data_IF_022776222266
#
_entry.id   IF_022776222266
#
_cell.length_a   1.000
_cell.length_b   1.000
_cell.length_c   1.000
_cell.angle_alpha   90.00
_cell.angle_beta   90.00
_cell.angle_gamma   90.00
#
_symmetry.space_group_name_H-M   'P 1'
#
loop_
_entity.id
_entity.type
_entity.pdbx_description
1 polymer ?
#
# COMPACT_ATOMS: atom_id res chain seq x y z
N UNK A 1 12.33 -9.82 -16.97
CA UNK A 1 13.47 -9.42 -16.62
C UNK A 1 14.22 -9.81 -15.53
N UNK A 2 15.95 -9.84 -15.57
CA UNK A 2 16.69 -10.34 -14.18
C UNK A 2 17.86 -9.25 -13.51
N UNK A 3 17.30 -8.93 -12.42
CA UNK A 3 18.17 -7.71 -11.80
C UNK A 3 19.37 -8.52 -11.58
N UNK A 4 20.54 -8.16 -11.47
CA UNK A 4 21.59 -7.63 -10.97
C UNK A 4 21.78 -7.53 -9.66
N UNK A 5 22.72 -8.22 -8.41
CA UNK A 5 23.14 -7.43 -7.44
C UNK A 5 23.05 -6.23 -7.34
N UNK A 6 23.30 -5.52 -7.80
CA UNK A 6 23.51 -3.91 -7.74
C UNK A 6 22.24 -3.47 -7.87
N UNK A 7 21.64 -3.70 -8.80
CA UNK A 7 19.99 -3.25 -9.15
C UNK A 7 19.20 -3.48 -7.86
N UNK A 8 19.50 -4.79 -7.34
CA UNK A 8 19.01 -5.25 -6.16
C UNK A 8 19.56 -4.06 -5.20
N UNK A 9 20.93 -4.17 -4.83
CA UNK A 9 21.17 -2.97 -3.75
C UNK A 9 20.29 -1.86 -3.94
N UNK A 10 20.41 -1.40 -4.59
CA UNK A 10 19.96 0.17 -5.05
C UNK A 10 18.69 0.17 -4.58
N UNK A 11 17.69 -0.93 -5.40
CA UNK A 11 16.58 -1.20 -4.59
C UNK A 11 16.26 -1.04 -3.40
N UNK A 12 17.02 -1.99 -2.65
CA UNK A 12 16.97 -2.35 -1.11
C UNK A 12 17.59 -0.62 -0.21
N UNK A 13 18.43 -0.08 -0.87
CA UNK A 13 18.71 1.73 0.14
C UNK A 13 17.60 2.82 -0.84
N UNK A 14 16.66 2.67 -1.39
CA UNK A 14 15.40 3.54 -2.11
C UNK A 14 14.44 2.92 -1.15
N UNK A 15 14.16 1.47 -0.85
CA UNK A 15 12.60 1.33 -0.40
C UNK A 15 13.44 1.84 1.42
N UNK A 16 14.64 1.44 1.78
CA UNK A 16 14.68 2.01 3.13
C UNK A 16 14.50 3.79 2.86
N UNK A 17 15.06 4.57 2.53
CA UNK A 17 14.54 5.51 2.12
C UNK A 17 14.58 6.35 0.22
N UNK A 18 13.71 6.28 0.03
CA UNK A 18 13.81 6.77 -1.73
C UNK A 18 14.40 8.25 -1.98
N UNK A 19 14.08 9.30 -0.91
CA UNK A 19 15.01 10.40 -0.64
C UNK A 19 16.24 10.29 -0.42
N UNK A 20 16.89 9.32 -0.27
CA UNK A 20 18.31 9.42 0.13
C UNK A 20 18.92 10.28 -1.36
N UNK A 21 19.93 11.44 -1.19
CA UNK A 21 20.98 11.39 -2.04
C UNK A 21 21.89 9.94 -2.55
N UNK A 22 22.18 10.34 -4.26
CA UNK A 22 23.01 9.47 -4.77
C UNK A 22 24.12 8.93 -4.49
N UNK A 23 24.62 9.81 -3.48
CA UNK A 23 25.93 9.23 -2.72
C UNK A 23 25.74 8.38 -1.64
N UNK A 24 24.62 8.81 -0.77
CA UNK A 24 24.13 7.79 0.37
C UNK A 24 24.19 6.45 -0.26
N UNK A 25 22.65 6.04 -1.52
CA UNK A 25 22.85 5.19 -1.65
C UNK A 25 24.10 4.23 -2.96
N UNK A 26 24.78 4.94 -3.21
CA UNK A 26 26.24 4.45 -3.58
C UNK A 26 26.83 4.26 -2.79
N UNK A 27 26.57 4.67 -1.59
CA UNK A 27 27.82 3.90 -0.30
C UNK A 27 27.54 2.59 0.31
N UNK A 28 25.71 2.90 -0.01
CA UNK A 28 24.72 1.27 0.47
C UNK A 28 25.00 0.67 -0.34
N UNK A 29 25.39 0.40 -1.54
CA UNK A 29 25.01 -0.57 -2.71
C UNK A 29 26.48 -0.71 -3.08
N UNK A 30 27.82 -0.03 -2.75
CA UNK A 30 28.99 -0.15 -2.75
C UNK A 30 28.58 -0.26 -4.46
N UNK A 31 28.99 1.13 -5.25
CA UNK A 31 29.32 1.05 -6.72
C UNK A 31 28.94 3.48 -6.26
N UNK A 32 29.37 3.57 -7.35
CA UNK A 32 29.67 4.99 -7.72
C UNK A 32 28.41 5.78 -7.88
N UNK A 33 28.42 6.78 -7.56
CA UNK A 33 27.04 7.99 -7.82
C UNK A 33 26.86 7.93 -9.34
N UNK A 34 27.57 7.83 -10.42
CA UNK A 34 27.24 7.91 -11.72
C UNK A 34 26.75 6.20 -12.02
N UNK A 35 26.65 5.78 -11.29
CA UNK A 35 26.29 3.89 -11.64
C UNK A 35 24.80 3.92 -11.06
N UNK A 36 24.62 4.50 -10.08
CA UNK A 36 23.50 4.78 -9.61
C UNK A 36 22.58 5.41 -10.12
N UNK A 37 23.05 6.50 -10.51
CA UNK A 37 22.08 7.88 -11.20
C UNK A 37 21.88 7.17 -13.04
N UNK A 38 22.42 6.12 -13.38
CA UNK A 38 22.46 5.45 -14.58
C UNK A 38 21.49 4.06 -14.53
N UNK A 39 21.50 3.70 -13.66
CA UNK A 39 20.78 2.19 -13.08
C UNK A 39 19.57 3.01 -12.33
N UNK A 40 18.98 4.20 -11.93
CA UNK A 40 17.90 4.37 -11.65
C UNK A 40 17.01 4.67 -12.91
N UNK A 41 17.73 5.33 -13.46
CA UNK A 41 17.25 5.83 -14.80
C UNK A 41 17.02 4.90 -16.11
N UNK A 42 17.54 3.87 -15.88
CA UNK A 42 17.65 2.45 -16.20
C UNK A 42 16.32 1.72 -16.33
N UNK A 43 15.80 1.11 -14.59
CA UNK A 43 15.29 0.69 -14.15
C UNK A 43 13.71 1.71 -14.53
N UNK A 44 13.28 3.12 -14.53
CA UNK A 44 12.42 3.71 -14.81
C UNK A 44 12.18 3.39 -16.42
N UNK A 45 13.20 3.73 -17.03
CA UNK A 45 13.16 3.64 -18.50
C UNK A 45 12.11 2.71 -18.67
N UNK A 46 12.37 1.04 -18.75
CA UNK A 46 12.44 -0.25 -18.24
C UNK A 46 11.29 -0.33 -17.58
N UNK A 47 10.63 0.82 -17.17
CA UNK A 47 8.91 0.69 -16.01
C UNK A 47 9.16 -0.16 -15.00
N UNK A 48 10.09 -0.57 -14.44
CA UNK A 48 10.04 -1.51 -13.19
C UNK A 48 10.40 -0.55 -12.06
N UNK A 49 10.77 0.99 -12.33
CA UNK A 49 10.66 1.60 -10.96
C UNK A 49 9.43 3.31 -11.44
N UNK A 50 8.46 2.37 -11.45
CA UNK A 50 7.57 3.76 -11.95
C UNK A 50 7.00 5.25 -10.95
N UNK A 51 8.04 4.96 -10.23
CA UNK A 51 7.87 6.51 -9.65
C UNK A 51 8.52 6.39 -8.00
N UNK A 52 8.13 7.55 -6.83
CA UNK A 52 8.60 7.11 -5.61
C UNK A 52 7.32 7.84 -4.85
N UNK A 53 6.71 7.15 -3.98
CA UNK A 53 5.42 7.60 -2.84
C UNK A 53 5.81 7.41 -1.39
N UNK A 54 5.16 8.08 -1.03
CA UNK A 54 5.63 9.02 0.42
C UNK A 54 4.40 8.05 1.30
N UNK A 55 4.74 6.85 2.18
CA UNK A 55 3.79 6.06 2.70
C UNK A 55 3.21 7.47 4.12
N UNK A 56 2.39 7.64 4.07
CA UNK A 56 1.07 8.65 4.94
C UNK A 56 0.55 7.72 6.28
N UNK A 57 0.57 7.91 7.42
CA UNK A 57 -0.67 7.36 8.20
C UNK A 57 -1.50 8.18 8.32
N UNK A 58 -2.78 7.99 7.05
CA UNK A 58 -3.73 8.67 7.50
C UNK A 58 -4.80 8.32 8.73
N UNK A 59 -4.63 8.17 10.01
CA UNK A 59 -5.12 7.53 10.99
C UNK A 59 -4.42 8.87 11.55
N UNK A 60 -4.13 9.08 11.95
CA UNK A 60 -3.53 10.02 12.75
C UNK A 60 -4.05 11.66 12.15
N UNK A 61 -4.36 11.35 10.79
CA UNK A 61 -5.24 12.51 10.36
C UNK A 61 -7.23 11.88 10.94
N UNK A 62 -7.45 11.08 11.34
CA UNK A 62 -8.58 11.30 12.13
C UNK A 62 -9.47 9.96 10.90
N UNK A 63 -9.06 9.38 9.74
CA UNK A 63 -9.68 8.91 9.31
C UNK A 63 -8.94 7.00 9.07
N UNK A 64 -10.31 6.57 8.70
CA UNK A 64 -10.52 5.05 9.12
C UNK A 64 -10.59 4.53 7.88
N UNK A 65 -10.06 3.07 7.63
CA UNK A 65 -9.97 2.78 6.22
C UNK A 65 -10.67 1.44 5.87
N UNK A 66 -11.81 1.01 5.15
CA UNK A 66 -12.33 0.19 4.97
C UNK A 66 -12.31 -0.42 3.38
N UNK A 67 -11.81 -1.94 3.28
CA UNK A 67 -11.98 -2.52 1.86
C UNK A 67 -13.20 -3.36 1.99
N UNK A 68 -14.22 -2.90 0.50
CA UNK A 68 -15.23 -3.54 0.28
C UNK A 68 -14.73 -4.35 -1.05
N UNK A 69 -15.12 -5.62 -0.78
CA UNK A 69 -15.06 -6.35 -2.15
C UNK A 69 -16.39 -6.42 -2.98
N UNK A 70 -16.42 -6.80 -4.31
CA UNK A 70 -17.81 -6.94 -4.79
C UNK A 70 -17.60 -7.96 -6.19
N UNK A 71 -18.90 -8.50 -5.78
CA UNK A 71 -18.80 -9.53 -7.08
C UNK A 71 -19.81 -9.21 -7.88
N UNK A 72 -19.93 -9.05 -9.22
CA UNK A 72 -20.51 -8.95 -9.93
C UNK A 72 -21.09 -10.03 -10.30
N UNK A 73 -23.01 -9.71 -10.96
CA UNK A 73 -23.96 -10.21 -11.82
C UNK A 73 -23.92 -9.53 -13.03
N UNK A 74 -24.61 -10.73 -14.17
CA UNK A 74 -24.81 -10.30 -15.57
C UNK A 74 -24.00 -9.21 -15.96
N UNK A 75 -22.86 -8.89 -15.63
CA UNK A 75 -21.91 -7.60 -15.94
C UNK A 75 -20.83 -7.90 -17.51
N UNK A 76 -21.26 -6.55 -18.30
CA UNK A 76 -20.53 -6.46 -19.96
C UNK A 76 -19.26 -6.06 -19.43
N UNK A 77 -17.93 -6.04 -20.16
CA UNK A 77 -16.84 -5.22 -19.84
C UNK A 77 -16.78 -3.66 -19.83
N UNK A 78 -17.96 -3.44 -20.53
CA UNK A 78 -18.21 -1.71 -21.18
C UNK A 78 -18.45 -1.30 -19.66
N UNK A 79 -19.43 -1.92 -19.32
CA UNK A 79 -20.01 -1.65 -17.46
C UNK A 79 -19.40 -1.72 -16.08
N UNK A 80 -18.38 -2.80 -16.48
CA UNK A 80 -17.63 -2.99 -15.46
C UNK A 80 -16.41 -1.30 -15.57
N UNK A 81 -15.92 -1.30 -16.65
CA UNK A 81 -14.85 -0.43 -16.93
C UNK A 81 -15.45 1.03 -16.05
N UNK A 82 -16.96 1.37 -16.69
CA UNK A 82 -17.39 2.72 -16.19
C UNK A 82 -17.69 2.60 -14.75
N UNK A 83 -17.89 0.82 -13.96
CA UNK A 83 -17.94 1.09 -12.48
C UNK A 83 -16.72 1.38 -11.92
N UNK A 84 -15.12 0.43 -12.32
CA UNK A 84 -14.04 0.94 -12.28
C UNK A 84 -13.43 2.13 -12.14
N UNK A 85 -14.08 2.99 -13.91
CA UNK A 85 -13.57 3.89 -13.89
C UNK A 85 -14.53 5.36 -12.37
N UNK A 86 -15.28 5.06 -12.27
CA UNK A 86 -16.46 5.93 -11.12
C UNK A 86 -15.62 6.00 -10.10
N UNK A 87 -15.37 4.40 -9.27
CA UNK A 87 -14.97 3.96 -7.77
C UNK A 87 -13.48 4.88 -8.21
N UNK A 88 -12.86 4.44 -9.38
CA UNK A 88 -11.15 5.51 -9.07
C UNK A 88 -11.02 6.53 -9.21
N UNK A 89 -12.14 7.48 -9.57
CA UNK A 89 -12.53 8.86 -9.71
C UNK A 89 -12.80 9.17 -8.55
N UNK A 90 -13.70 8.07 -7.37
CA UNK A 90 -14.03 9.09 -6.23
C UNK A 90 -13.65 9.26 -5.21
N UNK A 91 -13.17 10.44 -4.94
CA UNK A 91 -12.45 11.32 -3.91
C UNK A 91 -11.85 10.98 -2.84
N UNK A 92 -12.58 10.10 -1.94
CA UNK A 92 -12.35 8.90 -0.91
C UNK A 92 -11.87 7.37 -1.32
N UNK A 93 -11.50 7.06 -2.35
CA UNK A 93 -11.24 5.68 -2.70
C UNK A 93 -9.86 6.21 -2.91
N UNK A 94 -8.98 4.99 -2.51
CA UNK A 94 -7.09 4.99 -1.99
C UNK A 94 -6.40 3.60 -3.14
N UNK A 95 -7.29 2.84 -3.21
CA UNK A 95 -6.74 1.78 -3.85
C UNK A 95 -7.95 0.90 -4.55
N UNK A 96 -7.92 0.23 -6.00
CA UNK A 96 -8.60 -0.53 -6.50
C UNK A 96 -7.83 -1.95 -7.63
N UNK A 97 -8.59 -2.76 -7.62
CA UNK A 97 -8.12 -3.98 -7.97
C UNK A 97 -9.10 -4.48 -8.67
N UNK A 98 -9.01 -5.22 -10.01
CA UNK A 98 -10.09 -6.25 -10.80
C UNK A 98 -9.03 -7.56 -9.85
N UNK A 99 -9.98 -8.54 -9.60
CA UNK A 99 -9.14 -9.84 -8.94
C UNK A 99 -10.07 -11.01 -9.62
N UNK A 100 -9.80 -12.11 -9.80
CA UNK A 100 -9.85 -13.83 -9.96
C UNK A 100 -9.84 -14.18 -8.29
N UNK A 101 -11.12 -14.80 -8.28
CA UNK A 101 -11.69 -15.64 -6.83
C UNK A 101 -12.99 -15.55 -6.54
N UNK A 102 -13.07 -15.53 -5.56
CA UNK A 102 -14.53 -15.38 -4.60
C UNK A 102 -15.00 -13.79 -4.83
N UNK A 103 -13.94 -12.57 -5.35
CA UNK A 103 -15.27 -11.32 -5.62
C UNK A 103 -14.05 -10.57 -7.01
N UNK A 104 -14.81 -10.23 -7.88
CA UNK A 104 -14.19 -9.83 -9.07
C UNK A 104 -13.63 -8.13 -9.06
N UNK A 105 -13.86 -7.45 -7.64
CA UNK A 105 -13.12 -6.28 -7.64
C UNK A 105 -13.07 -6.29 -6.09
N UNK A 106 -11.83 -5.02 -5.61
CA UNK A 106 -11.85 -5.14 -4.22
C UNK A 106 -11.58 -3.31 -4.33
N UNK A 107 -11.58 -2.80 -3.64
CA UNK A 107 -11.45 -1.04 -3.65
C UNK A 107 -11.15 -1.01 -1.74
N UNK A 108 -10.71 0.17 -1.42
CA UNK A 108 -10.22 1.08 -0.14
C UNK A 108 -11.23 2.27 -0.26
N UNK A 109 -12.15 2.08 0.41
CA UNK A 109 -12.77 3.86 0.96
C UNK A 109 -11.99 4.10 1.95
N UNK A 110 -11.93 5.89 2.17
CA UNK A 110 -11.19 6.33 3.34
C UNK A 110 -12.52 7.13 3.97
N UNK A 111 -12.48 7.34 5.39
CA UNK A 111 -13.70 8.25 6.27
C UNK A 111 -13.25 8.56 7.12
N UNK A 112 -13.94 9.43 7.63
CA UNK A 112 -13.57 9.96 9.26
C UNK A 112 -14.57 9.95 9.90
N UNK A 113 -15.87 8.83 9.44
CA UNK A 113 -16.31 8.39 10.17
C UNK A 113 -17.47 7.53 9.56
N UNK A 114 -18.14 7.03 10.72
CA UNK A 114 -18.84 5.35 9.97
C UNK A 114 -20.01 6.06 9.29
N UNK A 115 -20.20 7.04 9.38
CA UNK A 115 -21.52 7.97 8.80
C UNK A 115 -20.85 7.91 7.66
N UNK A 116 -19.58 8.98 7.46
CA UNK A 116 -19.24 8.93 5.82
C UNK A 116 -18.98 7.75 5.52
N UNK A 117 -17.88 6.59 5.66
CA UNK A 117 -18.30 5.40 5.59
C UNK A 117 -19.27 5.14 4.65
N UNK A 118 -20.42 4.86 5.39
CA UNK A 118 -21.90 4.26 4.76
C UNK A 118 -22.26 5.13 3.90
N UNK A 119 -22.28 6.53 3.90
CA UNK A 119 -22.67 7.39 2.64
C UNK A 119 -22.18 6.77 1.51
N UNK A 120 -20.66 7.13 1.25
CA UNK A 120 -19.40 6.87 0.39
C UNK A 120 -20.25 5.78 -0.06
N UNK A 121 -19.86 4.40 0.32
CA UNK A 121 -20.13 3.10 0.41
C UNK A 121 -21.89 2.70 -0.78
N UNK A 122 -22.75 3.47 0.11
CA UNK A 122 -24.11 3.52 -0.76
C UNK A 122 -23.97 3.96 -2.32
N UNK A 123 -23.66 5.08 -1.87
CA UNK A 123 -23.39 6.50 -3.31
C UNK A 123 -22.32 4.99 -4.27
N UNK A 124 -21.59 4.49 -3.85
CA UNK A 124 -21.06 3.10 -5.31
C UNK A 124 -21.85 2.47 -5.32
N UNK A 125 -22.43 1.60 -4.14
CA UNK A 125 -23.22 0.63 -4.17
C UNK A 125 -24.62 0.97 -5.70
N UNK A 126 -24.97 2.02 -5.32
CA UNK A 126 -26.27 2.85 -6.13
C UNK A 126 -25.78 2.99 -7.50
N UNK A 127 -24.71 3.65 -7.69
CA UNK A 127 -23.73 3.34 -9.17
C UNK A 127 -23.43 2.08 -9.61
N UNK A 128 -23.37 0.74 -9.23
CA UNK A 128 -22.94 -0.24 -9.59
C UNK A 128 -24.52 -0.68 -9.81
N UNK A 129 -25.59 -1.02 -9.14
CA UNK A 129 -27.17 -0.90 -9.11
C UNK A 129 -27.20 -2.75 -9.58
N UNK A 130 -27.91 -2.93 -10.26
CA UNK A 130 -28.67 -4.42 -10.81
C UNK A 130 -27.50 -5.10 -10.64
N UNK A 131 -25.78 -4.81 -11.49
CA UNK A 131 -24.95 -5.49 -11.30
C UNK A 131 -24.18 -5.81 -10.18
N UNK A 132 -24.51 -5.55 -8.97
CA UNK A 132 -24.03 -5.95 -7.28
C UNK A 132 -25.01 -7.39 -7.24
N UNK A 133 -23.57 -8.03 -6.95
CA UNK A 133 -24.75 -9.74 -6.70
C UNK A 133 -24.17 -9.42 -5.00
N UNK A 134 -22.86 -9.16 -4.75
CA UNK A 134 -22.88 -9.35 -3.30
C UNK A 134 -21.67 -8.60 -2.86
N UNK A 135 -21.61 -8.00 -2.04
CA UNK A 135 -20.32 -7.32 -1.48
C UNK A 135 -20.34 -7.51 -0.06
N UNK A 136 -18.20 -7.41 0.55
CA UNK A 136 -18.08 -7.67 1.34
C UNK A 136 -17.27 -6.42 1.97
N UNK A 137 -17.27 -6.10 3.49
CA UNK A 137 -16.83 -4.95 3.90
C UNK A 137 -15.74 -5.13 4.97
N UNK A 138 -14.33 -5.39 5.07
CA UNK A 138 -13.62 -5.29 6.28
C UNK A 138 -13.32 -3.90 6.57
N UNK A 139 -13.05 -3.58 8.10
CA UNK A 139 -12.33 -2.59 8.35
C UNK A 139 -11.22 -2.73 8.62
N UNK A 140 -10.36 -1.99 8.17
CA UNK A 140 -8.45 -2.27 8.44
C UNK A 140 -7.96 -1.58 9.89
N UNK A 141 -7.50 -2.54 10.88
CA UNK A 141 -6.54 -2.06 11.54
C UNK A 141 -5.44 -1.73 11.44
N UNK A 142 -4.34 -2.22 10.73
CA UNK A 142 -3.22 -2.33 11.15
C UNK A 142 -2.66 -2.88 9.00
N UNK A 143 -1.65 -1.77 8.24
CA UNK A 143 -1.58 -2.19 7.41
C UNK A 143 0.02 -2.18 7.23
N UNK A 144 0.70 -3.23 7.21
CA UNK A 144 2.33 -3.15 6.74
C UNK A 144 2.59 -3.76 5.39
N UNK A 145 3.91 -2.87 5.46
CA UNK A 145 4.50 -3.07 3.74
C UNK A 145 5.74 -4.24 4.05
N UNK A 146 5.38 -5.05 3.37
CA UNK A 146 6.76 -5.78 3.20
C UNK A 146 7.85 -5.78 1.86
N UNK A 147 7.49 -4.65 0.99
CA UNK A 147 8.40 -4.20 -0.05
C UNK A 147 9.73 -4.75 0.31
N UNK A 148 9.83 -5.51 -0.73
CA UNK A 148 10.66 -6.47 -1.57
C UNK A 148 11.06 -7.31 -0.36
N UNK A 149 10.63 -7.61 0.40
CA UNK A 149 11.08 -8.94 1.52
C UNK A 149 11.35 -10.01 0.69
N UNK A 150 10.91 -10.37 -0.45
CA UNK A 150 11.32 -11.55 -1.49
C UNK A 150 12.38 -11.40 -2.37
N UNK A 151 13.25 -10.36 -2.16
CA UNK A 151 14.61 -9.95 -2.51
C UNK A 151 15.42 -9.86 -1.16
N UNK A 152 15.56 -9.81 -0.41
CA UNK A 152 16.28 -9.79 0.85
C UNK A 152 16.07 -10.62 2.05
N UNK A 153 16.35 -11.43 2.62
CA UNK A 153 16.95 -11.80 4.04
C UNK A 153 16.83 -10.95 5.08
N UNK A 154 16.17 -11.13 5.93
CA UNK A 154 16.01 -9.90 7.22
C UNK A 154 15.12 -8.83 6.97
N UNK A 155 14.49 -9.01 6.07
CA UNK A 155 13.66 -7.50 5.48
C UNK A 155 12.77 -7.29 7.13
N UNK A 156 12.80 -5.88 7.73
CA UNK A 156 12.41 -5.74 8.48
C UNK A 156 10.65 -4.73 8.01
N UNK A 157 9.04 -5.11 8.78
CA UNK A 157 8.48 -4.42 7.90
C UNK A 157 8.34 -3.17 8.41
N UNK A 158 7.47 -2.61 7.54
CA UNK A 158 6.78 -0.74 7.97
C UNK A 158 5.38 -1.10 8.20
N UNK A 159 4.86 -0.77 9.76
CA UNK A 159 3.54 -0.42 10.13
C UNK A 159 3.27 0.88 9.09
N UNK A 160 2.71 0.95 8.41
CA UNK A 160 2.24 2.29 7.39
C UNK A 160 0.99 2.82 7.85
N UNK A 161 -0.04 2.19 8.55
CA UNK A 161 -1.16 2.53 9.41
C UNK A 161 -1.50 2.14 10.22
N UNK A 162 -1.84 2.39 11.40
CA UNK A 162 -3.14 1.64 12.87
C UNK A 162 -3.85 2.24 12.97
N UNK A 163 -4.78 1.86 13.24
CA UNK A 163 -5.94 2.79 13.73
C UNK A 163 -5.80 3.17 15.38
N UNK A 164 -4.99 2.24 16.19
CA UNK A 164 -5.15 2.64 17.39
C UNK A 164 -4.22 3.68 17.49
N UNK A 165 -3.10 4.52 16.27
CA UNK A 165 -2.58 5.94 16.44
C UNK A 165 -3.76 7.02 15.89
N UNK A 166 -5.01 6.78 15.96
CA UNK A 166 -6.10 7.12 16.33
C UNK A 166 -6.05 8.28 17.52
N UNK A 167 -5.38 7.79 18.82
CA UNK A 167 -5.75 8.23 19.95
C UNK A 167 -4.82 9.86 19.62
N UNK A 168 -4.12 9.69 18.57
CA UNK A 168 -3.29 10.94 18.62
C UNK A 168 -3.13 11.91 17.68
N UNK A 169 -4.20 12.38 17.54
CA UNK A 169 -4.69 13.02 16.26
C UNK A 169 -3.64 14.28 15.99
N UNK A 170 -3.15 14.24 14.89
CA UNK A 170 -1.91 14.94 14.41
C UNK A 170 -2.66 16.28 13.52
N UNK A 171 -2.41 17.46 14.50
CA UNK A 171 -3.06 18.67 13.40
C UNK A 171 -1.86 19.32 12.67
N UNK A 172 -2.02 19.45 11.73
CA UNK A 172 -1.53 19.90 10.54
C UNK A 172 -2.47 21.48 9.96
N UNK A 173 -1.52 22.00 9.20
CA UNK A 173 -2.23 23.19 8.41
C UNK A 173 -1.79 23.17 6.85
N UNK A 174 -2.90 24.29 5.95
CA UNK A 174 -2.59 23.89 5.04
C UNK A 174 -1.30 23.91 3.94
N UNK A 175 -0.18 24.44 4.91
CA UNK A 175 1.15 24.23 3.97
C UNK A 175 1.67 22.66 4.08
N UNK A 176 1.31 22.16 5.29
CA UNK A 176 1.02 20.92 5.66
C UNK A 176 0.71 20.04 4.71
N UNK A 177 -0.21 20.23 4.35
CA UNK A 177 -1.23 19.23 3.06
C UNK A 177 -0.76 19.67 2.22
N UNK A 178 -0.27 20.59 1.66
CA UNK A 178 0.61 20.85 -0.20
C UNK A 178 1.65 20.48 -0.12
N UNK A 179 2.44 20.48 1.07
CA UNK A 179 3.80 19.55 0.94
C UNK A 179 3.22 17.90 1.09
N UNK A 180 2.62 17.68 1.57
CA UNK A 180 1.75 16.31 0.93
C UNK A 180 1.62 16.10 -0.38
N UNK A 181 0.86 16.90 -0.72
CA UNK A 181 0.37 16.86 -2.29
C UNK A 181 1.75 16.79 -3.02
N UNK A 182 2.29 17.06 -2.97
CA UNK A 182 3.71 17.36 -3.73
C UNK A 182 4.14 16.02 -3.36
N UNK A 183 4.71 15.59 -2.21
CA UNK A 183 5.60 14.52 -1.73
C UNK A 183 4.90 13.12 -2.22
N UNK A 184 3.32 13.18 -2.18
CA UNK A 184 2.45 12.23 -2.84
C UNK A 184 3.03 11.68 -4.36
N UNK A 185 2.79 12.58 -5.21
CA UNK A 185 3.54 12.43 -6.33
C UNK A 185 4.43 12.48 -6.70
N UNK A 186 5.14 12.82 -6.50
CA UNK A 186 7.02 12.41 -6.45
C UNK A 186 7.47 13.09 -4.73
N UNK A 187 7.91 11.48 -4.40
CA UNK A 187 8.71 11.81 -3.02
C UNK A 187 10.02 12.52 -2.91
N UNK A 188 10.25 12.30 -3.83
CA UNK A 188 11.55 12.66 -4.35
C UNK A 188 11.82 14.64 -4.91
N UNK A 189 10.70 15.02 -5.05
CA UNK A 189 10.69 16.55 -5.18
C UNK A 189 11.62 17.41 -4.63
N UNK A 190 12.66 17.84 -5.03
CA UNK A 190 13.77 18.55 -4.34
C UNK A 190 12.95 19.77 -3.25
N UNK A 191 13.57 20.05 -2.42
CA UNK A 191 12.98 21.07 -1.72
C UNK A 191 12.92 22.16 -1.32
N UNK A 192 13.94 22.85 -2.68
CA UNK A 192 13.78 24.40 -3.05
C UNK A 192 12.39 24.11 -4.36
N UNK A 193 12.13 23.31 -5.00
CA UNK A 193 10.99 23.14 -5.68
C UNK A 193 9.40 22.93 -4.88
N UNK A 194 9.37 22.74 -3.66
CA UNK A 194 8.70 22.58 -2.85
C UNK A 194 8.40 24.13 -2.63
N UNK A 195 9.16 24.53 -2.41
CA UNK A 195 9.41 25.85 -1.59
C UNK A 195 9.00 26.94 -2.53
N UNK A 196 9.70 26.63 -3.97
CA UNK A 196 8.85 28.19 -4.74
C UNK A 196 7.36 27.58 -4.97
N UNK A 197 7.04 26.42 -5.25
CA UNK A 197 5.36 26.42 -5.48
C UNK A 197 4.85 26.88 -4.39
N UNK A 198 4.98 26.97 -3.12
CA UNK A 198 4.56 26.77 -1.90
C UNK A 198 4.74 29.04 -1.64
N UNK A 199 5.52 29.31 -2.12
CA UNK A 199 6.18 30.48 -1.75
C UNK A 199 6.39 30.76 -0.05
N UNK A 200 7.57 29.75 0.37
CA UNK A 200 7.97 29.65 1.51
C UNK A 200 9.65 29.25 1.34
N UNK A 201 10.64 29.33 2.52
CA UNK A 201 12.10 28.97 2.20
C UNK A 201 12.02 27.59 2.25
N UNK A 202 12.82 27.34 1.65
CA UNK A 202 13.51 25.49 1.65
C UNK A 202 13.78 25.44 3.09
N UNK A 203 14.02 26.08 4.22
CA UNK A 203 14.40 25.46 5.59
C UNK A 203 12.66 25.95 6.05
N UNK A 204 11.84 25.90 5.69
CA UNK A 204 10.33 26.00 6.57
C UNK A 204 9.74 24.96 5.57
N UNK A 205 10.02 24.19 4.73
CA UNK A 205 9.53 23.11 3.80
C UNK A 205 10.12 21.93 4.78
N UNK A 206 11.51 22.10 4.82
CA UNK A 206 12.05 21.22 5.86
C UNK A 206 12.21 20.79 6.85
N UNK A 207 11.78 21.65 7.46
CA UNK A 207 11.29 21.83 9.38
C UNK A 207 10.11 21.04 9.34
N UNK A 208 8.75 21.50 7.91
CA UNK A 208 7.74 20.58 8.03
C UNK A 208 8.02 19.36 7.99
N UNK A 209 8.09 19.14 6.65
CA UNK A 209 8.65 17.31 6.41
C UNK A 209 9.13 16.89 8.05
N UNK A 210 10.01 17.62 8.45
CA UNK A 210 10.59 16.59 9.51
C UNK A 210 9.83 16.92 10.90
N UNK A 211 8.70 17.71 11.08
CA UNK A 211 8.12 17.71 12.16
C UNK A 211 6.53 16.53 11.62
N UNK A 212 6.29 16.62 10.39
CA UNK A 212 5.82 15.75 9.84
C UNK A 212 5.85 14.20 9.99
N UNK A 213 7.26 13.75 9.91
CA UNK A 213 7.98 12.61 10.14
C UNK A 213 8.18 12.27 11.88
N UNK A 214 8.78 13.33 12.03
CA UNK A 214 8.80 13.01 13.60
C UNK A 214 7.00 12.42 14.75
N UNK A 215 5.97 13.46 13.97
CA UNK A 215 4.75 13.44 14.30
C UNK A 215 4.45 11.73 13.63
N UNK A 216 5.22 10.81 13.17
CA UNK A 216 4.82 9.58 12.66
C UNK A 216 3.56 9.81 11.21
N UNK A 217 3.14 10.71 10.73
CA UNK A 217 2.40 11.31 9.81
C UNK A 217 2.62 10.87 8.39
N UNK A 218 4.30 11.12 7.88
CA UNK A 218 4.83 10.53 7.41
C UNK A 218 5.91 9.50 7.65
N UNK A 219 5.19 8.09 7.36
CA UNK A 219 5.75 6.83 7.98
C UNK A 219 7.36 6.57 7.23
N UNK A 220 7.25 6.79 5.70
CA UNK A 220 8.48 6.13 4.85
C UNK A 220 8.33 6.58 3.59
N UNK A 221 9.63 7.31 2.83
CA UNK A 221 9.78 7.26 1.44
C UNK A 221 9.63 5.99 0.79
N UNK A 222 9.49 5.65 -0.70
CA UNK A 222 9.41 4.11 -0.84
C UNK A 222 9.56 3.93 -2.27
N UNK A 223 10.04 3.33 -2.94
CA UNK A 223 9.98 3.25 -4.59
C UNK A 223 8.65 2.51 -5.06
N UNK A 224 7.82 3.21 -6.06
CA UNK A 224 6.94 2.14 -6.46
C UNK A 224 7.60 1.34 -7.19
N UNK A 225 7.39 -0.10 -7.25
CA UNK A 225 7.55 -1.09 -8.14
C UNK A 225 6.59 -2.04 -9.10
N UNK A 226 6.88 -2.20 -10.21
CA UNK A 226 6.02 -2.82 -10.94
C UNK A 226 6.36 -4.25 -11.22
N UNK A 227 6.16 -5.61 -10.46
CA UNK A 227 6.38 -6.51 -10.09
C UNK A 227 6.00 -7.66 -10.88
N UNK A 228 5.34 -6.93 -11.91
CA UNK A 228 5.02 -8.10 -13.27
C UNK A 228 6.04 -8.22 -14.30
N UNK A 229 6.72 -6.80 -14.24
CA UNK A 229 7.96 -6.71 -15.37
C UNK A 229 9.07 -7.95 -15.11
N UNK A 230 9.35 -8.41 -13.38
CA UNK A 230 10.24 -9.29 -12.99
C UNK A 230 9.49 -10.78 -12.96
N UNK A 231 8.26 -10.77 -13.61
CA UNK A 231 7.74 -12.12 -13.61
C UNK A 231 7.08 -12.47 -12.60
N UNK A 232 6.83 -11.44 -11.51
CA UNK A 232 6.05 -12.06 -10.36
C UNK A 232 4.15 -11.76 -10.57
N UNK A 233 3.61 -12.34 -10.11
CA UNK A 233 2.37 -12.54 -10.30
C UNK A 233 1.64 -12.68 -8.64
N UNK A 234 0.62 -11.54 -8.40
CA UNK A 234 0.23 -10.93 -7.05
C UNK A 234 -1.03 -11.62 -6.52
N UNK A 235 -1.33 -12.35 -5.64
CA UNK A 235 -2.22 -12.96 -5.17
C UNK A 235 -2.53 -12.25 -3.94
N UNK A 236 -3.76 -12.84 -3.37
CA UNK A 236 -4.56 -12.03 -1.92
C UNK A 236 -5.09 -13.08 -0.96
N UNK A 237 -4.15 -13.47 0.04
CA UNK A 237 -5.03 -14.44 0.42
C UNK A 237 -5.91 -13.97 1.91
N UNK A 238 -7.12 -14.41 2.12
CA UNK A 238 -7.69 -14.09 2.62
C UNK A 238 -7.91 -14.86 4.35
N UNK A 239 -7.43 -14.70 5.28
CA UNK A 239 -7.44 -15.61 6.47
C UNK A 239 -8.91 -15.40 7.28
N UNK A 240 -9.39 -16.56 7.28
CA UNK A 240 -10.57 -16.29 8.58
C UNK A 240 -9.59 -17.08 9.77
N UNK A 241 -9.62 -16.38 10.67
CA UNK A 241 -9.15 -17.24 12.36
C UNK A 241 -10.31 -17.98 13.29
N UNK A 242 -10.14 -18.62 14.21
CA UNK A 242 -10.20 -19.03 15.42
C UNK A 242 -10.22 -17.17 16.72
N UNK A 243 -10.86 -17.26 17.52
CA UNK A 243 -10.39 -16.41 18.33
C UNK A 243 -8.80 -16.09 18.45
N UNK A 244 -8.10 -15.07 18.97
CA UNK A 244 -7.03 -15.54 19.40
C UNK A 244 -6.54 -14.42 20.11
N UNK A 245 -5.73 -14.41 20.82
CA UNK A 245 -5.34 -13.70 21.62
C UNK A 245 -4.54 -12.27 21.47
N UNK A 246 -3.88 -11.55 22.04
CA UNK A 246 -3.38 -10.70 21.84
C UNK A 246 -1.56 -11.03 22.10
N UNK A 247 -1.01 -11.83 22.54
CA UNK A 247 0.34 -12.18 22.89
C UNK A 247 0.48 -13.18 21.02
N UNK A 248 -0.72 -14.22 21.14
CA UNK A 248 -0.56 -15.48 20.09
C UNK A 248 -0.78 -14.05 18.57
N UNK A 249 -1.44 -13.28 18.59
CA UNK A 249 -1.11 -12.16 17.43
C UNK A 249 0.04 -11.95 17.40
N UNK A 250 0.75 -11.33 18.44
CA UNK A 250 2.43 -10.74 18.48
C UNK A 250 3.18 -11.89 17.76
N UNK A 251 2.81 -13.50 18.50
CA UNK A 251 3.67 -14.44 17.39
C UNK A 251 3.86 -14.55 16.02
N UNK A 252 2.42 -14.22 16.02
CA UNK A 252 1.80 -14.36 14.42
C UNK A 252 2.75 -13.42 13.47
N UNK A 253 2.28 -12.69 13.95
CA UNK A 253 2.75 -10.86 13.23
C UNK A 253 4.63 -11.34 12.69
N UNK A 254 5.37 -11.65 14.18
CA UNK A 254 6.75 -11.98 14.42
C UNK A 254 6.95 -13.16 13.29
N UNK A 255 5.95 -13.96 12.86
CA UNK A 255 6.76 -15.21 11.68
C UNK A 255 6.47 -14.66 10.56
N UNK A 256 5.46 -13.96 10.68
CA UNK A 256 5.40 -13.84 9.09
C UNK A 256 5.77 -12.25 8.38
N UNK A 257 6.82 -12.12 9.62
CA UNK A 257 8.10 -11.22 9.22
C UNK A 257 8.86 -11.53 8.14
N UNK A 258 9.36 -12.87 8.66
CA UNK A 258 10.56 -14.09 7.97
C UNK A 258 10.12 -14.57 6.54
N UNK A 259 8.34 -14.61 6.13
CA UNK A 259 8.33 -15.54 5.05
C UNK A 259 8.55 -14.57 3.84
N UNK A 260 9.20 -15.40 3.19
CA UNK A 260 9.29 -14.72 1.81
C UNK A 260 7.80 -14.50 0.68
N UNK A 261 8.39 -13.71 -0.17
CA UNK A 261 6.80 -13.17 -1.09
C UNK A 261 5.98 -12.65 -0.43
N UNK A 262 5.95 -12.19 0.46
CA UNK A 262 4.85 -11.24 1.48
C UNK A 262 4.84 -9.97 1.25
N UNK A 263 4.41 -9.08 0.21
CA UNK A 263 4.06 -8.09 -0.34
C UNK A 263 3.48 -6.88 1.24
N UNK A 264 1.97 -7.38 1.65
CA UNK A 264 1.67 -6.42 2.45
C UNK A 264 0.73 -7.66 3.52
N UNK A 265 0.77 -7.02 4.58
CA UNK A 265 0.01 -7.31 5.10
C UNK A 265 -1.13 -6.40 6.29
N UNK A 266 -2.60 -6.98 5.46
CA UNK A 266 -3.49 -5.74 6.40
C UNK A 266 -4.39 -6.35 7.15
N UNK A 267 -4.00 -6.36 8.80
CA UNK A 267 -5.17 -6.38 10.16
C UNK A 267 -6.54 -5.96 9.73
N UNK A 268 -7.60 -6.65 9.97
CA UNK A 268 -8.86 -6.23 9.82
C UNK A 268 -9.94 -6.73 10.54
N UNK A 269 -11.17 -6.08 10.84
CA UNK A 269 -12.62 -6.90 11.26
C UNK A 269 -13.45 -6.86 10.25
N UNK A 270 -14.41 -7.77 10.02
CA UNK A 270 -14.90 -8.31 9.02
C UNK A 270 -15.21 -9.84 8.83
N UNK A 271 -15.37 -10.35 7.61
CA UNK A 271 -15.46 -11.49 7.22
C UNK A 271 -13.99 -12.43 7.46
N UNK A 272 -12.87 -11.80 7.21
CA UNK A 272 -11.32 -11.99 7.50
C UNK A 272 -10.64 -11.04 8.66
N UNK A 273 -9.65 -11.80 9.02
CA UNK A 273 -8.96 -11.29 10.20
C UNK A 273 -7.38 -10.86 9.39
N UNK A 274 -7.01 -11.47 8.29
CA UNK A 274 -5.47 -11.49 7.52
C UNK A 274 -5.76 -10.92 6.25
N UNK A 275 -5.62 -9.73 6.08
CA UNK A 275 -5.69 -9.92 4.00
C UNK A 275 -3.97 -10.02 3.85
N UNK A 276 -3.75 -11.12 3.20
CA UNK A 276 -2.06 -11.20 2.87
C UNK A 276 -1.59 -11.56 1.67
N UNK A 277 -1.17 -10.45 1.32
CA UNK A 277 -0.49 -9.97 -0.37
C UNK A 277 0.23 -10.45 -1.00
N UNK A 278 0.55 -11.28 -1.47
CA UNK A 278 2.12 -12.38 -2.05
C UNK A 278 2.26 -11.96 -3.44
N UNK A 279 3.63 -11.92 -3.32
CA UNK A 279 4.46 -11.25 -4.99
C UNK A 279 5.04 -12.57 -5.23
N UNK A 280 4.71 -13.46 -6.15
CA UNK A 280 5.25 -15.10 -6.48
C UNK A 280 5.58 -15.38 -7.71
N UNK A 281 6.48 -15.93 -8.31
CA UNK A 281 6.88 -15.82 -9.76
C UNK A 281 5.95 -17.23 -10.34
N UNK A 282 5.97 -18.43 -9.67
CA UNK A 282 5.04 -19.35 -10.20
C UNK A 282 4.37 -20.07 -9.29
N UNK A 283 3.36 -20.93 -9.79
CA UNK A 283 2.29 -21.69 -9.11
C UNK A 283 3.12 -22.78 -7.78
N UNK A 284 4.33 -22.79 -8.14
CA UNK A 284 5.30 -23.80 -7.21
C UNK A 284 5.44 -23.02 -5.52
N UNK A 285 5.98 -22.00 -6.32
CA UNK A 285 6.44 -20.95 -5.20
C UNK A 285 5.04 -20.78 -4.03
N UNK A 286 3.55 -20.10 -5.29
CA UNK A 286 2.98 -19.87 -4.36
C UNK A 286 2.44 -21.05 -3.59
N UNK A 287 2.30 -22.31 -3.98
CA UNK A 287 1.68 -23.11 -3.46
C UNK A 287 2.76 -23.52 -1.85
N UNK A 288 4.49 -23.35 -2.07
CA UNK A 288 5.30 -23.55 -0.80
C UNK A 288 4.45 -22.53 0.33
N UNK A 289 4.56 -20.98 -0.59
CA UNK A 289 4.31 -19.81 0.40
C UNK A 289 3.00 -19.89 1.11
N UNK A 290 1.93 -20.49 0.53
CA UNK A 290 0.47 -20.99 0.82
C UNK A 290 0.85 -21.92 2.21
N UNK A 291 1.34 -23.29 1.94
CA UNK A 291 1.67 -24.37 2.58
C UNK A 291 2.77 -23.58 4.46
N UNK A 292 3.56 -22.81 3.77
CA UNK A 292 4.25 -21.96 4.75
C UNK A 292 3.09 -21.24 5.93
N UNK A 293 2.28 -20.32 5.36
CA UNK A 293 1.27 -19.46 5.73
C UNK A 293 0.35 -20.25 6.99
N UNK A 294 -0.19 -21.77 5.91
CA UNK A 294 -1.16 -22.30 6.93
C UNK A 294 -0.25 -23.12 7.86
N UNK A 295 1.32 -23.88 7.93
CA UNK A 295 1.37 -24.07 9.51
C UNK A 295 2.24 -22.76 10.05
N UNK A 296 2.05 -21.65 9.74
CA UNK A 296 2.52 -20.57 10.71
C UNK A 296 0.72 -20.67 11.11
N UNK A 297 -0.05 -20.79 10.61
CA UNK A 297 -1.42 -20.31 11.53
C UNK A 297 -2.36 -21.51 11.69
N UNK A 298 -1.67 -22.68 11.88
CA UNK A 298 -2.12 -24.20 11.33
C UNK A 298 -3.05 -24.12 13.25
N UNK A 299 -2.97 -23.82 14.20
CA UNK A 299 -3.81 -23.65 15.38
C UNK A 299 -4.67 -23.40 15.18
N UNK A 300 -4.67 -21.92 14.37
CA UNK A 300 -5.65 -20.61 14.62
C UNK A 300 -6.82 -20.55 13.23
N UNK A 301 -6.29 -21.11 12.28
CA UNK A 301 -6.73 -21.23 10.99
C UNK A 301 -8.15 -21.92 11.10
N UNK A 302 -8.67 -21.16 10.42
CA UNK A 302 -10.38 -21.91 10.02
C UNK A 302 -10.62 -22.35 8.63
N UNK A 303 -10.55 -21.25 8.20
CA UNK A 303 -10.66 -21.08 6.29
C UNK A 303 -9.68 -20.54 5.91
N UNK A 304 -9.62 -19.94 4.33
CA UNK A 304 -8.98 -18.87 4.04
C UNK A 304 -9.48 -18.90 2.34
N UNK A 305 -9.45 -17.95 1.65
CA UNK A 305 -9.46 -17.93 0.26
C UNK A 305 -8.53 -17.16 -0.07
N UNK A 306 -8.65 -17.59 -1.56
CA UNK A 306 -7.57 -16.87 -2.76
C UNK A 306 -8.18 -16.25 -3.88
N UNK A 307 -7.39 -14.51 -3.88
CA UNK A 307 -8.17 -13.94 -4.89
C UNK A 307 -6.61 -13.87 -5.70
N UNK A 308 -6.56 -13.87 -7.07
CA UNK A 308 -5.59 -13.18 -8.09
C UNK A 308 -6.13 -12.31 -8.29
N UNK A 309 -5.07 -11.11 -8.25
CA UNK A 309 -5.10 -9.92 -8.81
C UNK A 309 -4.62 -9.39 -10.04
N UNK A 310 -5.45 -9.36 -11.01
CA UNK A 310 -5.68 -9.05 -12.36
C UNK A 310 -5.18 -7.53 -12.59
N UNK A 311 -5.47 -7.04 -12.44
CA UNK A 311 -5.36 -5.77 -12.99
C UNK A 311 -4.89 -4.47 -11.59
N UNK A 312 -4.45 -3.19 -11.44
CA UNK A 312 -4.26 -2.45 -10.48
C UNK A 312 -4.70 -1.09 -10.97
N UNK A 313 -6.18 -0.93 -10.81
CA UNK A 313 -6.75 0.52 -11.31
C UNK A 313 -5.94 1.86 -10.92
N UNK A 314 -6.07 1.75 -9.42
CA UNK A 314 -5.73 3.18 -8.21
C UNK A 314 -5.00 2.39 -7.10
N UNK A 315 -4.01 3.28 -7.16
CA UNK A 315 -2.76 3.08 -5.82
C UNK A 315 -2.62 4.63 -5.11
N UNK A 316 -3.04 4.99 -4.28
CA UNK A 316 -2.53 6.39 -3.50
C UNK A 316 -1.90 6.03 -2.14
N UNK A 317 -1.50 7.04 -1.71
CA UNK A 317 -1.11 6.63 0.29
C UNK A 317 -2.23 7.81 0.62
N UNK A 318 -2.87 8.61 0.04
CA UNK A 318 -3.89 9.61 0.53
C UNK A 318 -5.29 9.86 -0.70
N UNK A 319 -6.59 10.09 -0.35
CA UNK A 319 -7.41 9.89 -1.41
C UNK A 319 -7.38 11.67 -1.60
N UNK A 320 -7.76 11.96 -2.15
CA UNK A 320 -8.02 13.35 -2.62
C UNK A 320 -8.98 13.94 -1.76
N UNK A 321 -10.00 13.64 -1.33
CA UNK A 321 -11.05 13.97 -0.38
C UNK A 321 -10.91 14.11 0.83
N UNK A 322 -9.78 14.01 1.04
CA UNK A 322 -8.76 14.19 2.56
C UNK A 322 -8.13 15.50 2.04
N UNK A 323 -7.33 15.51 0.65
CA UNK A 323 -6.06 17.04 0.66
C UNK A 323 -7.14 18.17 0.38
N UNK A 324 -8.60 17.97 0.10
CA UNK A 324 -9.04 19.15 -0.17
C UNK A 324 -10.19 19.77 1.40
N UNK A 325 -10.25 18.89 2.26
CA UNK A 325 -10.89 19.44 3.53
C UNK A 325 -10.11 20.72 4.18
N UNK A 326 -8.90 20.79 3.80
CA UNK A 326 -8.13 21.92 4.61
C UNK A 326 -7.90 22.90 3.83
#
# INVERSE_FOLDING_TARGET
MKLDAKDKKILKALDENARYPLSKIAKKALTSKQVVDYRIKSLKKRKLLKGFSTAIDISKLGYSSYTVYILFQSITKEREKEIIDFIVQHPFTRWCVSCAGEYDLAFTITASSTNHFNKTLKEILNFIGDNLNEYETNTILDFRDYSLSFFFDNYVPRTVMSEAAKDKIVKIDKKDIEILKLLQKNARIPLIDIAKQLNISADTVNYRIKSLKNKKLIVAYTPSINYNILGYNWYQLLMHLKNITEPEEKRLLKRLSTTKGIRYITRCIGKWNFEIHLVVKNNAELKETVMELRNIFADYLKSYDTNIILEKHKSSTMPKGILEQY
#
